data_IF_718165218610
#
_entry.id   IF_718165218610
#
_cell.length_a   1.000
_cell.length_b   1.000
_cell.length_c   1.000
_cell.angle_alpha   90.00
_cell.angle_beta   90.00
_cell.angle_gamma   90.00
#
_symmetry.space_group_name_H-M   'P 1'
#
loop_
_entity.id
_entity.type
_entity.pdbx_description
1 polymer ?
#
# COMPACT_ATOMS: atom_id res chain seq x y z
N UNK A 1 -42.69 -54.44 -19.56
CA UNK A 1 -42.20 -55.94 -20.08
C UNK A 1 -41.01 -56.40 -19.91
N UNK A 2 -40.26 -56.87 -19.16
CA UNK A 2 -40.08 -58.27 -18.41
C UNK A 2 -38.35 -57.85 -17.58
N UNK A 3 -39.08 -58.31 -15.95
CA UNK A 3 -37.89 -58.72 -15.47
C UNK A 3 -36.47 -58.15 -15.05
N UNK A 4 -36.03 -57.91 -13.68
CA UNK A 4 -34.89 -57.70 -12.99
C UNK A 4 -34.47 -59.99 -12.99
N UNK A 5 -33.49 -60.14 -11.63
CA UNK A 5 -32.35 -58.92 -10.74
C UNK A 5 -31.25 -59.39 -10.35
N UNK A 6 -30.44 -58.37 -9.85
CA UNK A 6 -29.60 -58.85 -8.66
C UNK A 6 -28.02 -59.16 -9.17
N UNK A 7 -26.98 -59.36 -7.87
CA UNK A 7 -26.91 -58.76 -6.11
C UNK A 7 -26.28 -57.71 -6.25
N UNK A 8 -25.86 -57.52 -4.84
CA UNK A 8 -24.97 -56.32 -4.63
C UNK A 8 -23.75 -57.45 -3.54
N UNK A 9 -22.93 -56.88 -3.17
CA UNK A 9 -22.61 -56.35 -1.40
C UNK A 9 -21.90 -55.26 -1.66
N UNK A 10 -22.64 -54.19 -0.70
CA UNK A 10 -22.30 -54.23 0.82
C UNK A 10 -21.12 -54.16 1.33
N UNK A 11 -20.18 -53.39 1.47
CA UNK A 11 -18.83 -53.08 2.03
C UNK A 11 -19.00 -52.17 3.13
N UNK A 12 -19.75 -52.35 4.72
CA UNK A 12 -18.96 -51.63 5.52
C UNK A 12 -17.96 -51.38 6.23
N UNK A 13 -17.16 -50.40 6.07
CA UNK A 13 -15.99 -50.00 6.40
C UNK A 13 -15.68 -49.24 8.13
N UNK A 14 -15.91 -49.71 8.84
CA UNK A 14 -15.64 -49.26 9.92
C UNK A 14 -14.57 -50.09 11.27
N UNK A 15 -13.11 -49.70 11.10
CA UNK A 15 -12.61 -50.00 12.27
C UNK A 15 -11.59 -48.60 12.92
N UNK A 16 -11.51 -47.95 13.44
CA UNK A 16 -11.49 -48.02 14.94
C UNK A 16 -9.96 -47.32 14.98
N UNK A 17 -9.89 -46.54 15.76
CA UNK A 17 -8.33 -45.83 16.13
C UNK A 17 -8.10 -47.03 17.52
N UNK A 18 -6.34 -47.22 17.00
CA UNK A 18 -6.51 -47.85 18.38
C UNK A 18 -6.19 -46.72 19.87
N UNK A 19 -6.85 -47.67 21.19
CA UNK A 19 -6.94 -47.03 22.25
C UNK A 19 -5.36 -46.77 23.06
N UNK A 20 -5.13 -46.19 24.38
CA UNK A 20 -4.80 -46.23 25.19
C UNK A 20 -3.32 -45.74 25.25
N UNK A 21 -3.06 -44.48 26.13
CA UNK A 21 -2.88 -44.60 27.19
C UNK A 21 -2.84 -43.41 28.17
N UNK A 22 -3.79 -43.25 29.07
CA UNK A 22 -3.66 -43.20 30.69
C UNK A 22 -2.02 -42.72 31.00
N UNK A 23 -2.42 -41.33 30.99
CA UNK A 23 -1.05 -41.50 32.89
C UNK A 23 -1.91 -40.18 33.40
N UNK A 24 -2.72 -40.07 34.34
CA UNK A 24 -3.50 -39.10 35.22
C UNK A 24 -2.37 -39.60 36.53
N UNK A 25 -1.28 -38.76 36.57
CA UNK A 25 -0.53 -38.90 38.07
C UNK A 25 -0.82 -37.12 39.01
N UNK A 26 -1.96 -36.86 39.78
CA UNK A 26 -1.41 -35.99 40.37
C UNK A 26 -0.07 -36.28 41.11
N UNK A 27 -0.13 -34.66 41.67
CA UNK A 27 0.95 -34.54 42.40
C UNK A 27 0.66 -32.81 43.32
N UNK A 28 -0.15 -33.31 44.46
CA UNK A 28 -0.25 -32.18 45.29
C UNK A 28 1.04 -32.76 46.06
N UNK A 29 1.51 -31.49 46.03
CA UNK A 29 2.16 -31.51 47.43
C UNK A 29 3.16 -30.14 47.71
N UNK A 30 2.96 -29.40 48.86
CA UNK A 30 4.21 -28.81 49.03
C UNK A 30 3.91 -26.74 48.59
N UNK A 31 3.00 -26.33 49.12
CA UNK A 31 2.59 -24.94 49.14
C UNK A 31 4.31 -24.40 49.79
N UNK A 32 4.95 -23.32 49.67
CA UNK A 32 5.67 -22.08 50.64
C UNK A 32 5.20 -21.20 49.69
N UNK A 33 4.52 -19.97 50.35
CA UNK A 33 4.27 -18.73 49.95
C UNK A 33 5.72 -18.08 49.98
N UNK A 34 6.51 -18.07 49.44
CA UNK A 34 7.81 -16.39 49.64
C UNK A 34 7.10 -16.12 49.27
N UNK A 35 6.92 -14.96 49.67
CA UNK A 35 6.24 -13.21 50.09
C UNK A 35 7.68 -12.89 48.99
N UNK A 36 7.68 -12.56 47.97
CA UNK A 36 9.07 -11.38 47.39
C UNK A 36 8.60 -10.40 47.59
N UNK A 37 9.22 -9.65 48.83
CA UNK A 37 9.17 -8.44 48.95
C UNK A 37 9.71 -7.30 47.80
N UNK A 38 8.39 -7.43 46.82
CA UNK A 38 7.83 -6.37 45.43
C UNK A 38 9.50 -4.95 46.00
N UNK A 39 10.38 -4.93 45.85
CA UNK A 39 11.04 -3.69 45.88
C UNK A 39 10.65 -2.73 44.33
N UNK A 40 9.86 -1.42 45.48
CA UNK A 40 9.55 -0.61 44.37
C UNK A 40 10.69 -0.67 43.18
N UNK A 41 10.94 -0.68 42.25
CA UNK A 41 12.01 0.14 41.03
C UNK A 41 11.12 1.31 40.55
N UNK A 42 12.08 2.55 41.04
CA UNK A 42 11.56 3.72 40.85
C UNK A 42 12.26 3.79 39.90
N UNK A 43 11.36 3.78 38.50
CA UNK A 43 11.27 4.69 37.45
C UNK A 43 11.93 5.96 37.68
N UNK A 44 12.70 6.45 37.25
CA UNK A 44 12.76 8.24 37.08
C UNK A 44 11.83 9.13 36.52
N UNK A 45 11.31 9.47 37.10
CA UNK A 45 10.11 10.19 37.33
C UNK A 45 8.61 10.16 38.25
N UNK A 46 8.75 8.81 38.81
CA UNK A 46 7.71 8.71 39.69
C UNK A 46 8.03 8.81 40.78
N UNK A 47 6.53 10.04 41.19
CA UNK A 47 6.76 10.85 42.94
C UNK A 47 6.60 9.66 44.04
N UNK A 48 7.34 9.88 44.81
CA UNK A 48 7.41 8.94 46.00
C UNK A 48 6.16 9.27 46.81
N UNK A 49 5.07 7.92 47.20
CA UNK A 49 3.84 7.64 47.82
C UNK A 49 3.91 8.72 49.36
N UNK A 50 3.43 9.63 49.01
CA UNK A 50 3.46 10.19 50.90
C UNK A 50 2.41 9.06 51.39
N UNK A 51 3.01 9.21 52.98
CA UNK A 51 2.08 9.03 54.15
C UNK A 51 0.73 9.45 54.32
N UNK A 52 -0.36 9.28 54.64
CA UNK A 52 -1.25 9.84 55.07
C UNK A 52 -1.31 10.86 55.67
N UNK A 53 -1.43 12.23 55.81
CA UNK A 53 -1.84 13.63 56.22
C UNK A 53 -0.40 14.34 56.28
N UNK A 54 0.31 14.52 55.29
CA UNK A 54 1.11 15.76 54.95
C UNK A 54 0.85 16.40 53.15
N UNK A 55 -0.20 17.29 53.40
CA UNK A 55 -0.06 17.94 52.22
C UNK A 55 0.77 19.03 52.22
N UNK A 56 1.87 18.50 50.97
CA UNK A 56 2.69 19.37 50.29
C UNK A 56 2.04 20.52 49.68
N UNK A 57 1.99 21.75 49.34
CA UNK A 57 1.37 22.63 48.81
C UNK A 57 1.56 22.57 47.50
N UNK A 58 1.15 22.61 46.99
CA UNK A 58 1.67 22.49 44.98
C UNK A 58 2.39 23.53 44.79
N UNK A 59 3.92 23.95 44.04
CA UNK A 59 4.26 24.84 43.29
C UNK A 59 3.15 25.63 42.57
N UNK A 60 3.27 26.89 41.75
CA UNK A 60 2.16 27.55 41.73
C UNK A 60 2.40 27.17 40.00
N UNK A 61 1.82 26.42 39.73
CA UNK A 61 1.76 26.18 37.84
C UNK A 61 1.27 27.17 37.31
N UNK A 62 2.57 27.67 36.90
CA UNK A 62 1.84 29.06 35.75
C UNK A 62 1.85 28.58 34.32
N UNK A 63 0.70 27.66 34.18
CA UNK A 63 -0.09 27.04 32.62
C UNK A 63 -1.06 26.59 33.13
N UNK A 64 -2.33 26.88 32.69
CA UNK A 64 -3.76 26.16 32.64
C UNK A 64 -3.23 24.64 31.77
N UNK A 65 -3.64 23.73 32.01
CA UNK A 65 -3.27 22.46 30.61
C UNK A 65 -4.21 23.12 29.64
N UNK A 66 -3.19 23.10 28.58
CA UNK A 66 -3.52 23.19 27.08
C UNK A 66 -4.32 22.84 26.56
N UNK A 67 -5.74 23.29 26.22
CA UNK A 67 -6.70 22.36 25.58
C UNK A 67 -6.67 21.80 24.73
N UNK A 68 -6.83 20.42 24.52
CA UNK A 68 -6.74 19.10 23.49
C UNK A 68 -6.87 19.56 22.40
N UNK A 69 -5.94 19.76 21.30
CA UNK A 69 -5.92 19.92 20.11
C UNK A 69 -6.55 19.14 19.63
N UNK A 70 -7.95 19.65 18.54
CA UNK A 70 -8.38 18.73 17.77
C UNK A 70 -7.55 17.51 16.75
N UNK A 71 -8.18 16.52 17.07
CA UNK A 71 -7.36 15.39 16.26
C UNK A 71 -7.20 16.14 14.77
N UNK A 72 -6.10 16.31 13.99
CA UNK A 72 -5.44 16.75 12.61
C UNK A 72 -4.89 15.53 12.51
N UNK A 73 -4.83 15.41 10.83
CA UNK A 73 -4.22 14.19 10.28
C UNK A 73 -3.04 14.98 9.32
N UNK A 74 -1.98 14.14 9.60
CA UNK A 74 -0.43 14.45 9.31
C UNK A 74 -0.62 14.80 7.69
N UNK A 75 0.04 16.01 6.57
CA UNK A 75 -0.03 15.73 5.68
C UNK A 75 0.88 14.66 5.45
N UNK A 76 0.31 14.09 3.65
CA UNK A 76 0.85 13.27 3.02
C UNK A 76 1.63 14.00 1.78
N UNK A 77 2.06 13.23 0.99
CA UNK A 77 2.09 13.35 -0.19
C UNK A 77 1.40 12.88 -0.79
N UNK A 78 0.48 13.53 -1.58
CA UNK A 78 -0.26 12.97 -2.92
C UNK A 78 0.44 13.15 -4.21
N UNK A 79 0.81 12.32 -4.89
CA UNK A 79 1.41 12.07 -5.69
C UNK A 79 0.34 12.64 -7.37
N UNK A 80 0.79 13.67 -8.31
CA UNK A 80 0.01 13.80 -9.57
C UNK A 80 0.56 12.67 -10.47
N UNK A 81 0.02 13.14 -11.80
CA UNK A 81 0.57 12.45 -13.00
C UNK A 81 1.88 11.82 -13.69
N UNK A 82 2.90 13.16 -12.75
CA UNK A 82 4.13 13.82 -13.11
C UNK A 82 5.30 12.27 -12.60
N UNK A 83 4.38 11.58 -11.29
CA UNK A 83 5.34 10.41 -10.83
C UNK A 83 5.21 9.21 -11.44
N UNK A 84 4.36 8.98 -12.70
CA UNK A 84 4.48 7.95 -13.76
C UNK A 84 4.54 8.82 -15.12
N UNK A 85 4.49 9.74 -15.30
CA UNK A 85 4.80 10.16 -16.68
C UNK A 85 6.03 9.26 -17.25
N UNK A 86 5.40 8.80 -18.69
CA UNK A 86 7.10 7.93 -19.28
C UNK A 86 7.79 7.21 -19.08
N UNK A 87 7.14 6.28 -17.57
CA UNK A 87 7.68 5.16 -16.81
C UNK A 87 7.27 3.57 -17.26
N UNK A 88 8.19 3.17 -18.09
CA UNK A 88 7.66 1.80 -17.75
C UNK A 88 7.09 1.18 -16.09
N UNK A 89 6.19 0.98 -16.15
CA UNK A 89 5.34 0.22 -14.82
C UNK A 89 5.25 -1.13 -15.44
N UNK A 90 5.41 -1.65 -14.53
CA UNK A 90 5.28 -3.75 -14.30
C UNK A 90 3.66 -4.14 -13.50
N UNK A 91 3.27 -4.87 -14.17
CA UNK A 91 2.01 -5.61 -13.37
C UNK A 91 2.46 -6.33 -12.02
N UNK A 92 2.13 -5.69 -11.04
CA UNK A 92 2.71 -6.45 -9.90
C UNK A 92 4.30 -6.95 -9.64
N UNK A 93 4.95 -5.82 -10.22
CA UNK A 93 6.31 -6.21 -10.50
C UNK A 93 6.92 -7.07 -11.48
N UNK A 94 5.94 -7.70 -12.03
CA UNK A 94 6.48 -8.73 -12.92
C UNK A 94 6.29 -8.57 -14.64
N UNK A 95 5.73 -9.20 -15.28
CA UNK A 95 6.02 -9.11 -16.75
C UNK A 95 5.26 -8.25 -17.97
N UNK A 96 3.97 -7.97 -17.05
CA UNK A 96 3.11 -6.94 -18.15
C UNK A 96 3.34 -5.57 -17.62
N UNK A 97 3.43 -5.33 -18.75
CA UNK A 97 3.82 -3.52 -18.54
C UNK A 97 3.00 -2.38 -19.22
N UNK A 98 3.19 -1.35 -18.75
CA UNK A 98 2.28 -0.31 -18.63
C UNK A 98 3.10 1.15 -18.89
N UNK A 99 2.75 2.84 -19.99
CA UNK A 99 3.44 3.50 -19.58
C UNK A 99 2.59 4.66 -20.11
N UNK A 100 2.28 5.48 -19.15
CA UNK A 100 1.29 6.46 -19.25
C UNK A 100 1.67 7.52 -19.78
N UNK A 101 1.48 8.74 -20.92
CA UNK A 101 1.87 9.22 -21.41
C UNK A 101 1.43 10.39 -21.68
N UNK A 102 1.84 11.57 -21.82
CA UNK A 102 1.34 13.17 -22.63
C UNK A 102 0.73 12.95 -23.91
N UNK A 103 0.08 12.86 -24.26
CA UNK A 103 -0.51 13.47 -25.39
C UNK A 103 -0.72 14.86 -26.02
N UNK A 104 -0.93 14.85 -27.29
CA UNK A 104 -1.87 16.35 -28.10
C UNK A 104 -2.90 16.84 -27.23
N UNK A 105 -4.19 15.88 -26.85
CA UNK A 105 -5.64 16.33 -26.20
C UNK A 105 -5.33 15.42 -24.28
N UNK A 106 -4.04 15.14 -24.33
CA UNK A 106 -4.28 15.30 -22.72
C UNK A 106 -3.05 13.87 -22.42
N UNK A 107 -3.84 12.44 -21.98
CA UNK A 107 -2.66 11.55 -21.56
C UNK A 107 -3.54 10.19 -22.13
N UNK A 108 -2.48 9.40 -22.35
CA UNK A 108 -2.70 7.58 -22.86
C UNK A 108 -1.76 6.85 -22.18
N UNK A 109 -2.60 6.01 -22.18
CA UNK A 109 -1.79 4.83 -21.68
C UNK A 109 -1.58 3.48 -22.77
N UNK A 110 -0.28 3.23 -22.98
CA UNK A 110 0.36 1.72 -23.81
C UNK A 110 0.50 1.07 -22.80
N UNK A 111 -0.25 -0.43 -22.74
CA UNK A 111 -0.35 -1.75 -22.30
C UNK A 111 -0.95 -2.55 -22.94
N UNK A 112 0.83 -3.48 -22.27
CA UNK A 112 0.41 -5.27 -22.55
C UNK A 112 0.76 -5.90 -21.08
N UNK A 113 -1.02 -6.78 -20.99
CA UNK A 113 -0.99 -6.84 -20.39
C UNK A 113 -0.81 -8.20 -20.36
N UNK A 114 -0.55 -8.84 -19.06
CA UNK A 114 -0.06 -10.80 -18.76
C UNK A 114 -1.04 -11.27 -18.45
N UNK A 115 -1.45 -12.55 -18.99
CA UNK A 115 -2.56 -13.60 -18.58
C UNK A 115 -1.96 -14.80 -19.15
N UNK A 116 -3.17 -15.75 -19.29
CA UNK A 116 -2.77 -17.34 -19.08
C UNK A 116 -3.65 -17.76 -20.40
N UNK A 117 -3.76 -18.86 -21.29
CA UNK A 117 -4.28 -19.14 -22.55
C UNK A 117 -5.67 -19.61 -21.73
N UNK A 118 -7.33 -18.97 -22.09
CA UNK A 118 -8.46 -19.33 -21.46
C UNK A 118 -8.67 -20.64 -21.49
N UNK A 119 -8.28 -21.38 -22.35
CA UNK A 119 -8.60 -23.04 -22.39
C UNK A 119 -7.55 -23.97 -21.31
N UNK A 120 -6.33 -23.38 -20.95
CA UNK A 120 -5.45 -23.76 -20.18
C UNK A 120 -4.67 -22.44 -19.10
N UNK A 121 -5.40 -22.45 -17.89
CA UNK A 121 -4.92 -21.08 -17.56
C UNK A 121 -3.32 -21.62 -17.18
N UNK A 122 -2.35 -22.18 -17.37
CA UNK A 122 -0.88 -22.68 -17.23
C UNK A 122 -0.11 -22.20 -18.05
N UNK A 123 -0.43 -22.07 -19.30
CA UNK A 123 0.42 -21.63 -20.16
C UNK A 123 0.24 -20.15 -20.45
N UNK A 124 1.19 -19.14 -20.30
CA UNK A 124 1.54 -17.55 -19.89
C UNK A 124 0.87 -17.10 -21.48
N UNK A 125 0.07 -16.17 -21.76
CA UNK A 125 0.15 -15.12 -22.50
C UNK A 125 0.14 -13.96 -22.34
N UNK A 126 0.17 -12.74 -23.68
CA UNK A 126 0.53 -11.37 -23.28
C UNK A 126 -1.05 -10.93 -24.27
N UNK A 127 -1.18 -9.58 -24.18
CA UNK A 127 -2.40 -8.77 -24.85
C UNK A 127 -1.77 -7.70 -25.27
N UNK A 128 -1.32 -7.16 -26.24
CA UNK A 128 -1.10 -5.66 -26.38
C UNK A 128 -2.94 -5.02 -26.37
N UNK A 129 -2.64 -3.76 -26.06
CA UNK A 129 -3.89 -2.87 -26.38
C UNK A 129 -4.01 -2.02 -27.64
N UNK A 130 -2.56 -1.77 -28.13
CA UNK A 130 -2.14 -1.10 -29.39
C UNK A 130 -0.84 -1.00 -29.07
N UNK A 131 -0.55 -0.33 -30.68
CA UNK A 131 1.08 -0.36 -30.58
C UNK A 131 1.49 1.39 -30.16
N UNK A 132 0.38 2.38 -30.10
CA UNK A 132 0.22 3.47 -29.91
C UNK A 132 -0.28 3.74 -28.25
N UNK A 133 -0.05 4.45 -27.53
CA UNK A 133 -0.99 4.66 -26.45
C UNK A 133 -2.61 4.93 -26.36
N UNK A 134 -3.15 4.51 -26.18
CA UNK A 134 -4.70 4.80 -26.17
C UNK A 134 -4.86 5.25 -25.22
N UNK A 135 -5.59 6.90 -25.83
CA UNK A 135 -6.33 7.83 -25.42
C UNK A 135 -7.07 7.48 -23.25
N UNK A 136 -6.73 8.11 -22.67
CA UNK A 136 -7.69 8.20 -21.29
C UNK A 136 -8.41 9.07 -21.18
N UNK A 137 -9.37 9.06 -20.18
CA UNK A 137 -10.84 10.27 -19.78
C UNK A 137 -10.25 10.59 -18.51
N UNK A 138 -10.28 11.50 -17.72
CA UNK A 138 -10.48 12.14 -16.46
C UNK A 138 -11.59 11.94 -15.87
N UNK A 139 -11.69 11.20 -14.80
CA UNK A 139 -12.67 10.89 -13.86
C UNK A 139 -12.85 11.83 -12.53
N UNK A 140 -11.30 12.55 -12.32
CA UNK A 140 -11.23 13.72 -11.24
C UNK A 140 -10.31 12.93 -10.34
N UNK A 141 -10.80 13.49 -9.28
CA UNK A 141 -9.85 12.65 -7.90
C UNK A 141 -10.77 12.21 -6.55
N UNK A 142 -12.25 11.15 -6.96
CA UNK A 142 -12.55 10.91 -6.45
C UNK A 142 -12.37 10.32 -4.44
N UNK A 143 -10.95 9.49 -4.50
CA UNK A 143 -10.53 8.74 -3.55
C UNK A 143 -9.25 9.91 -3.62
N UNK A 144 -8.87 11.12 -3.58
CA UNK A 144 -8.17 12.13 -3.87
C UNK A 144 -6.80 12.06 -3.92
N UNK A 145 -7.15 11.28 -5.00
CA UNK A 145 -5.96 10.88 -5.88
C UNK A 145 -6.55 10.74 -7.35
N UNK A 146 -5.77 11.10 -8.51
CA UNK A 146 -6.13 10.92 -10.11
C UNK A 146 -6.98 9.45 -10.39
N UNK A 147 -7.74 9.58 -11.12
CA UNK A 147 -8.61 9.09 -11.38
C UNK A 147 -8.82 8.76 -13.06
N UNK A 148 -8.81 7.80 -13.67
CA UNK A 148 -8.48 7.88 -15.35
C UNK A 148 -9.17 6.48 -15.84
N UNK A 149 -9.92 6.35 -16.87
CA UNK A 149 -11.03 5.56 -17.63
C UNK A 149 -9.47 4.99 -18.76
N UNK A 150 -9.71 4.07 -19.28
CA UNK A 150 -8.93 3.85 -20.83
C UNK A 150 -10.22 3.89 -21.33
N UNK A 151 -10.12 4.14 -22.80
CA UNK A 151 -11.12 3.97 -23.66
C UNK A 151 -10.58 2.38 -24.66
N UNK A 152 -10.86 1.64 -23.91
CA UNK A 152 -10.44 -0.02 -24.99
C UNK A 152 -11.49 -0.19 -25.21
N UNK A 153 -12.09 -0.79 -26.13
CA UNK A 153 -12.80 -1.78 -26.29
C UNK A 153 -12.99 -3.32 -26.23
N UNK A 154 -11.63 -4.03 -25.41
CA UNK A 154 -11.56 -4.81 -24.99
C UNK A 154 -11.81 -5.40 -23.69
N UNK A 155 -11.32 -4.28 -22.88
CA UNK A 155 -11.39 -4.06 -21.29
C UNK A 155 -11.83 -3.10 -20.70
N UNK A 156 -12.70 -2.73 -20.10
CA UNK A 156 -12.87 -1.23 -19.30
C UNK A 156 -11.69 -1.26 -17.94
N UNK A 157 -11.02 -0.55 -18.23
CA UNK A 157 -9.73 -0.45 -17.28
C UNK A 157 -9.61 1.21 -16.73
N UNK A 158 -10.29 1.08 -15.12
CA UNK A 158 -10.14 2.34 -14.74
C UNK A 158 -9.27 2.00 -13.50
N UNK A 159 -8.03 3.24 -13.59
CA UNK A 159 -6.66 3.20 -12.54
C UNK A 159 -7.01 4.39 -11.78
N UNK A 160 -6.22 4.32 -10.84
CA UNK A 160 -5.99 5.84 -9.73
C UNK A 160 -4.48 5.54 -9.86
N UNK A 161 -3.73 7.04 -10.14
CA UNK A 161 -2.35 7.19 -10.46
C UNK A 161 -1.76 7.49 -9.09
N UNK A 162 -1.00 6.78 -8.37
CA UNK A 162 -0.67 6.80 -7.15
C UNK A 162 1.16 7.17 -7.29
N UNK A 163 2.42 7.20 -6.06
CA UNK A 163 2.96 7.64 -6.07
C UNK A 163 4.29 6.65 -7.06
N UNK A 164 4.39 6.80 -7.81
CA UNK A 164 5.58 5.90 -9.11
C UNK A 164 4.58 4.51 -9.27
N UNK A 165 3.36 4.64 -9.11
CA UNK A 165 2.49 3.42 -9.60
C UNK A 165 1.17 3.78 -9.78
N UNK A 166 0.62 2.99 -11.04
CA UNK A 166 -1.04 2.66 -11.14
C UNK A 166 -2.14 1.79 -10.38
N UNK A 167 -3.02 2.23 -9.49
CA UNK A 167 -3.71 1.06 -9.15
C UNK A 167 -4.76 1.00 -10.07
N UNK A 168 -4.86 -0.26 -10.64
CA UNK A 168 -5.87 -0.80 -11.32
C UNK A 168 -7.26 -1.46 -11.06
N UNK A 169 -8.50 -0.75 -10.76
CA UNK A 169 -9.53 -1.40 -9.87
C UNK A 169 -10.97 -1.80 -10.78
N UNK A 170 -10.72 -1.66 -11.76
CA UNK A 170 -11.78 -2.19 -12.99
C UNK A 170 -11.17 -2.69 -14.01
N UNK A 171 -11.57 -3.96 -14.65
CA UNK A 171 -12.69 -4.58 -14.55
C UNK A 171 -12.95 -5.36 -12.93
N UNK A 172 -13.80 -5.48 -12.80
CA UNK A 172 -14.07 -6.68 -11.63
C UNK A 172 -14.04 -8.10 -11.50
N UNK A 173 -13.93 -8.41 -12.75
CA UNK A 173 -13.59 -9.70 -13.38
C UNK A 173 -12.76 -9.87 -14.48
N UNK A 174 -12.03 -10.85 -14.42
CA UNK A 174 -10.66 -10.88 -15.91
C UNK A 174 -10.81 -11.13 -16.78
N UNK A 175 -10.80 -10.24 -17.67
CA UNK A 175 -11.48 -10.31 -19.57
C UNK A 175 -10.54 -11.23 -20.06
N UNK A 176 -11.63 -12.05 -20.88
CA UNK A 176 -11.45 -12.83 -21.68
C UNK A 176 -11.32 -12.40 -23.23
N UNK A 177 -10.09 -12.09 -23.91
CA UNK A 177 -9.57 -11.71 -25.34
C UNK A 177 -9.57 -12.72 -26.18
N UNK A 178 -11.15 -12.98 -26.92
CA UNK A 178 -10.93 -14.17 -28.12
C UNK A 178 -10.07 -14.21 -29.12
N UNK A 179 -9.57 -13.52 -29.82
CA UNK A 179 -8.36 -13.01 -30.35
C UNK A 179 -7.30 -13.56 -30.22
N UNK A 180 -6.79 -13.86 -29.28
CA UNK A 180 -6.26 -14.24 -28.30
C UNK A 180 -6.18 -15.21 -27.69
N UNK A 181 -6.79 -15.70 -27.69
CA UNK A 181 -7.45 -16.79 -26.60
C UNK A 181 -6.36 -16.83 -25.40
N UNK A 182 -6.95 -15.53 -24.65
CA UNK A 182 -5.99 -14.99 -23.55
C UNK A 182 -7.33 -14.32 -22.51
N UNK A 183 -6.73 -15.16 -21.53
CA UNK A 183 -7.56 -14.08 -19.75
C UNK A 183 -6.56 -13.73 -19.40
N UNK A 184 -6.82 -12.35 -19.11
CA UNK A 184 -6.02 -11.22 -18.12
C UNK A 184 -6.49 -10.82 -17.69
N UNK A 185 -5.82 -10.67 -16.30
CA UNK A 185 -6.77 -9.87 -14.62
C UNK A 185 -5.55 -8.72 -15.38
N UNK A 186 -6.02 -7.64 -15.32
CA UNK A 186 -5.02 -6.30 -15.63
C UNK A 186 -5.12 -5.63 -13.66
N UNK A 187 -6.34 -6.04 -13.00
CA UNK A 187 -5.92 -5.76 -11.32
C UNK A 187 -4.98 -5.81 -10.80
N UNK A 188 -4.54 -4.77 -9.82
CA UNK A 188 -3.52 -4.43 -8.87
C UNK A 188 -2.68 -3.67 -9.51
N UNK A 189 -1.83 -3.70 -9.01
CA UNK A 189 -0.79 -2.61 -8.89
C UNK A 189 0.47 -3.12 -9.98
N UNK A 190 0.22 -1.86 -10.92
CA UNK A 190 1.48 -1.49 -11.84
C UNK A 190 2.26 -0.59 -11.11
N UNK A 191 3.29 -0.99 -10.65
CA UNK A 191 4.71 -0.52 -10.45
C UNK A 191 6.00 -0.46 -11.05
N UNK A 192 7.30 0.08 -9.82
CA UNK A 192 8.47 -0.37 -11.06
C UNK A 192 8.51 -2.00 -10.68
N UNK A 193 9.31 -2.39 -11.91
CA UNK A 193 10.23 -3.97 -11.79
C UNK A 193 10.17 -4.82 -10.75
N UNK A 194 10.14 -5.40 -10.01
CA UNK A 194 10.43 -5.80 -8.77
C UNK A 194 11.84 -5.98 -8.62
N UNK A 195 12.84 -5.73 -9.45
CA UNK A 195 14.52 -6.02 -9.26
C UNK A 195 15.19 -5.01 -9.01
N UNK A 196 13.71 -3.69 -8.83
CA UNK A 196 14.95 -2.13 -9.23
C UNK A 196 14.23 -1.94 -7.44
N UNK A 197 13.70 -2.24 -6.82
CA UNK A 197 12.86 -1.96 -5.16
C UNK A 197 13.93 -2.13 -4.20
N UNK A 198 15.23 -3.17 -4.59
CA UNK A 198 16.37 -2.59 -3.07
C UNK A 198 16.84 -1.58 -3.28
N UNK A 199 17.01 -0.96 -4.10
CA UNK A 199 17.82 0.71 -3.92
C UNK A 199 16.81 1.71 -3.30
N UNK A 200 15.38 1.27 -2.80
CA UNK A 200 14.42 2.07 -2.90
C UNK A 200 13.39 1.88 -1.34
N UNK A 201 14.04 0.64 -0.85
CA UNK A 201 13.98 0.22 -0.01
C UNK A 201 13.37 0.78 1.85
N UNK A 202 14.48 1.50 1.86
CA UNK A 202 14.76 3.04 3.13
C UNK A 202 13.74 3.53 2.99
N UNK A 203 13.69 4.21 1.96
CA UNK A 203 12.49 5.39 0.96
C UNK A 203 10.90 4.73 1.20
N UNK A 204 10.88 3.41 0.67
CA UNK A 204 9.78 2.53 0.66
C UNK A 204 8.60 2.19 2.61
N UNK A 205 10.09 2.23 3.25
CA UNK A 205 9.61 1.91 4.58
C UNK A 205 9.04 3.35 5.12
N UNK A 206 9.92 4.28 5.01
CA UNK A 206 9.69 5.71 5.29
C UNK A 206 8.05 6.32 4.60
N UNK A 207 8.15 5.89 3.50
CA UNK A 207 6.99 6.37 3.21
C UNK A 207 6.04 5.54 3.75
N UNK A 208 5.95 4.13 3.81
CA UNK A 208 4.91 3.14 4.61
C UNK A 208 4.44 4.07 6.22
N UNK A 209 5.60 3.78 6.91
CA UNK A 209 5.52 4.44 8.42
C UNK A 209 4.82 6.03 8.31
N UNK A 210 4.92 6.95 7.54
CA UNK A 210 4.38 8.54 7.25
C UNK A 210 2.62 8.13 6.78
N UNK A 211 2.31 7.04 5.99
CA UNK A 211 1.17 6.81 5.84
C UNK A 211 0.31 6.18 6.40
N UNK A 212 0.72 5.36 7.63
CA UNK A 212 0.19 4.46 8.51
C UNK A 212 -0.29 5.32 9.56
N UNK A 213 0.63 6.56 10.08
CA UNK A 213 0.64 7.27 10.94
C UNK A 213 -0.34 8.07 10.79
N UNK A 214 -0.67 8.88 8.78
CA UNK A 214 -1.96 9.35 8.77
C UNK A 214 -3.23 8.71 8.59
N UNK A 215 -2.99 7.57 8.32
CA UNK A 215 -4.25 6.38 7.96
C UNK A 215 -5.09 6.65 9.66
N UNK A 216 -3.96 6.11 10.51
CA UNK A 216 -4.47 6.14 11.92
C UNK A 216 -4.90 7.39 12.71
N UNK A 217 -4.59 8.89 12.80
CA UNK A 217 -4.78 9.62 13.03
C UNK A 217 -6.07 10.55 12.02
N UNK A 218 -5.90 9.92 10.90
CA UNK A 218 -7.25 10.34 10.04
C UNK A 218 -8.63 9.64 10.11
N UNK A 219 -8.46 7.97 10.72
CA UNK A 219 -9.91 7.71 11.28
C UNK A 219 -10.26 8.44 12.44
N UNK A 220 -9.07 8.54 13.29
CA UNK A 220 -9.51 9.59 14.45
C UNK A 220 -9.87 10.84 14.28
N UNK A 221 -9.74 11.55 13.34
CA UNK A 221 -10.24 12.60 13.05
C UNK A 221 -11.44 12.48 12.36
N UNK A 222 -11.91 11.82 11.09
CA UNK A 222 -12.98 11.29 10.89
C UNK A 222 -14.44 10.90 11.99
N UNK A 223 -13.80 9.61 13.18
CA UNK A 223 -14.32 9.52 14.28
C UNK A 223 -15.01 10.59 14.57
N UNK A 224 -14.32 11.55 14.94
CA UNK A 224 -14.74 12.53 16.28
C UNK A 224 -15.96 13.69 15.78
N UNK A 225 -15.96 13.21 14.01
CA UNK A 225 -17.05 14.77 13.37
C UNK A 225 -17.87 13.80 12.57
N UNK A 226 -18.17 12.39 13.20
CA UNK A 226 -19.30 11.48 12.36
C UNK A 226 -19.72 11.20 13.44
N UNK A 227 -21.76 11.40 12.83
CA UNK A 227 -22.60 10.41 13.66
C UNK A 227 -21.98 9.12 13.90
N UNK A 228 -23.02 8.46 14.72
CA UNK A 228 -23.30 7.02 15.26
C UNK A 228 -23.19 6.26 13.71
N UNK A 229 -23.97 6.16 13.04
CA UNK A 229 -23.65 5.25 12.30
C UNK A 229 -22.91 5.59 11.21
N UNK A 230 -22.08 6.57 10.98
CA UNK A 230 -20.51 6.80 10.12
C UNK A 230 -19.56 6.56 10.93
N UNK A 231 -19.68 6.31 12.33
CA UNK A 231 -18.37 5.25 13.21
C UNK A 231 -18.77 4.43 13.16
N UNK A 232 -19.66 3.51 12.72
CA UNK A 232 -19.61 2.41 12.48
C UNK A 232 -19.17 1.79 11.43
N UNK A 233 -19.42 2.69 10.11
CA UNK A 233 -18.98 2.49 8.65
C UNK A 233 -17.18 3.03 9.05
N UNK A 234 -16.79 3.40 9.26
CA UNK A 234 -15.36 3.96 9.91
C UNK A 234 -14.84 2.67 10.55
N UNK A 235 -15.53 2.48 11.25
CA UNK A 235 -14.73 1.41 12.18
C UNK A 235 -14.52 -0.05 11.59
N UNK A 236 -15.71 -0.65 10.34
CA UNK A 236 -15.25 -1.61 9.51
C UNK A 236 -14.64 -1.71 8.50
N UNK A 237 -14.20 -0.21 7.84
CA UNK A 237 -13.52 0.11 6.76
C UNK A 237 -12.23 0.13 7.50
N UNK A 238 -12.06 0.71 8.61
CA UNK A 238 -10.31 0.70 8.71
C UNK A 238 -10.56 -0.77 9.51
N UNK A 239 -11.28 -1.55 10.34
CA UNK A 239 -11.00 -3.24 10.39
C UNK A 239 -10.77 -4.16 9.46
N UNK A 240 -11.85 -3.70 8.08
CA UNK A 240 -11.55 -4.58 7.00
C UNK A 240 -9.87 -3.77 5.96
N UNK A 241 -9.65 -2.86 6.56
CA UNK A 241 -8.12 -2.10 5.27
C UNK A 241 -7.50 -3.05 5.04
N UNK A 242 -6.79 -3.71 6.40
CA UNK A 242 -5.52 -4.40 5.93
C UNK A 242 -5.73 -5.69 5.35
N UNK A 243 -6.93 -6.33 5.48
CA UNK A 243 -7.53 -7.72 4.62
C UNK A 243 -7.38 -7.39 2.50
N UNK A 244 -8.17 -5.55 2.64
CA UNK A 244 -7.76 -5.07 1.49
C UNK A 244 -6.78 -5.19 0.86
N UNK A 245 -5.58 -4.67 1.66
CA UNK A 245 -4.49 -4.14 1.70
C UNK A 245 -3.37 -5.70 1.11
N UNK A 246 -4.17 -6.80 2.14
CA UNK A 246 -3.28 -7.99 1.80
C UNK A 246 -3.83 -8.70 0.05
N UNK A 247 -4.82 -8.92 0.10
CA UNK A 247 -5.83 -9.50 -1.21
C UNK A 247 -5.09 -8.47 -2.70
N UNK A 248 -4.66 -7.22 -2.73
CA UNK A 248 -4.05 -6.65 -3.85
C UNK A 248 -2.58 -6.61 -3.57
N UNK A 249 -2.09 -6.68 -2.39
CA UNK A 249 -0.48 -6.57 -2.43
C UNK A 249 -0.19 -7.96 -2.33
N UNK A 250 -0.74 -9.23 -2.42
CA UNK A 250 -0.06 -10.43 -1.90
C UNK A 250 0.90 -10.85 -3.51
N UNK A 251 -0.04 -10.36 -4.94
CA UNK A 251 0.59 -10.92 -5.98
C UNK A 251 1.86 -10.02 -6.53
N UNK A 252 2.03 -8.92 -5.81
CA UNK A 252 3.25 -8.43 -5.94
C UNK A 252 4.70 -8.66 -5.74
N UNK A 253 5.54 -8.68 -6.86
CA UNK A 253 6.49 -9.32 -6.27
C UNK A 253 7.67 -9.10 -5.48
N UNK A 254 8.60 -10.11 -4.12
CA UNK A 254 8.99 -8.96 -3.27
C UNK A 254 8.12 -8.33 -2.55
N UNK A 255 7.10 -8.20 -2.54
CA UNK A 255 6.36 -7.59 -1.20
C UNK A 255 6.88 -7.85 -0.03
N UNK A 256 6.72 -8.86 0.43
CA UNK A 256 7.10 -9.46 1.81
C UNK A 256 8.58 -9.15 2.28
N UNK A 257 9.36 -8.12 1.33
CA UNK A 257 10.61 -7.93 1.22
C UNK A 257 10.86 -6.38 1.65
N UNK A 258 9.97 -5.49 0.41
CA UNK A 258 9.91 -3.96 0.67
C UNK A 258 8.76 -3.49 0.70
N UNK A 259 7.90 -4.09 0.67
CA UNK A 259 6.64 -3.47 1.06
C UNK A 259 5.83 -2.54 -0.18
N UNK A 260 6.44 -2.53 -1.27
CA UNK A 260 5.76 -0.99 -2.31
C UNK A 260 4.40 -1.49 -2.34
N UNK A 261 3.71 -2.33 -2.44
CA UNK A 261 2.58 -2.40 -2.83
C UNK A 261 1.76 -1.56 -1.89
N UNK A 262 1.54 -2.73 -0.39
CA UNK A 262 1.17 -1.92 0.79
C UNK A 262 1.40 -0.41 1.17
N UNK A 263 2.83 0.03 0.92
CA UNK A 263 2.92 1.85 1.01
C UNK A 263 2.23 2.29 0.05
N UNK A 264 2.17 2.14 -1.26
CA UNK A 264 0.94 2.98 -1.95
C UNK A 264 -0.17 2.84 -1.66
N UNK A 265 -0.60 1.76 -1.29
CA UNK A 265 -1.86 1.29 -0.90
C UNK A 265 -2.18 2.47 0.26
N UNK A 266 -1.59 2.45 1.50
CA UNK A 266 -1.46 2.90 2.53
C UNK A 266 -1.86 4.26 2.15
N UNK A 267 -0.80 4.89 1.04
CA UNK A 267 -0.77 6.20 0.91
C UNK A 267 -2.06 6.48 0.24
N UNK A 268 -2.66 5.84 -0.50
CA UNK A 268 -4.27 5.90 -1.49
C UNK A 268 -4.93 6.46 -0.34
N UNK A 269 -4.90 5.47 0.75
CA UNK A 269 -6.27 5.31 1.94
C UNK A 269 -6.12 6.45 2.45
N UNK A 270 -4.62 6.96 2.53
CA UNK A 270 -4.22 8.51 3.71
C UNK A 270 -5.47 9.56 2.71
N UNK A 271 -4.81 9.74 1.53
CA UNK A 271 -5.27 10.68 0.64
C UNK A 271 -6.89 10.94 0.37
N UNK A 272 -7.58 9.39 0.28
CA UNK A 272 -8.81 8.93 0.72
C UNK A 272 -9.31 10.29 1.82
N UNK A 273 -9.11 9.39 3.49
CA UNK A 273 -9.28 10.16 4.37
C UNK A 273 -9.06 11.56 4.36
N UNK A 274 -8.16 12.69 4.06
CA UNK A 274 -8.27 13.24 3.56
C UNK A 274 -8.91 14.23 2.71
N UNK A 275 -9.37 13.67 2.05
CA UNK A 275 -10.45 13.75 0.66
C UNK A 275 -12.10 14.10 1.65
N UNK A 276 -12.22 13.21 2.20
CA UNK A 276 -13.42 12.88 3.43
C UNK A 276 -13.15 14.31 4.22
N UNK A 277 -12.10 14.29 5.01
CA UNK A 277 -12.21 15.60 6.07
C UNK A 277 -11.98 17.04 5.47
N UNK A 278 -12.09 17.14 4.20
CA UNK A 278 -11.87 18.54 3.36
C UNK A 278 -10.81 18.99 3.15
N UNK A 279 -9.85 18.17 3.77
CA UNK A 279 -8.16 18.71 3.34
C UNK A 279 -7.30 18.63 2.23
N UNK A 280 -7.34 20.46 1.65
CA UNK A 280 -5.75 20.45 0.56
C UNK A 280 -5.43 19.23 0.83
N UNK A 281 -4.84 18.86 -0.46
CA UNK A 281 -3.60 17.50 -0.60
C UNK A 281 -2.90 18.66 -1.15
N UNK A 282 -1.31 19.03 -0.68
CA UNK A 282 -0.78 19.90 -1.28
C UNK A 282 0.11 18.82 -2.46
N UNK A 283 -0.01 19.46 -3.39
CA UNK A 283 1.27 18.84 -4.43
C UNK A 283 2.21 18.46 -4.22
N UNK A 284 3.23 17.19 -4.22
CA UNK A 284 4.11 16.99 -4.17
C UNK A 284 5.77 18.16 -4.90
N UNK A 285 5.70 18.93 -4.11
CA UNK A 285 6.92 20.26 -5.11
C UNK A 285 7.82 19.60 -5.22
N UNK A 286 8.16 19.65 -6.29
CA UNK A 286 9.47 18.90 -7.11
C UNK A 286 11.02 19.65 -5.73
N UNK A 287 11.76 18.50 -5.35
CA UNK A 287 13.13 18.68 -5.15
C UNK A 287 13.55 19.39 -5.88
N UNK A 288 14.08 20.63 -5.14
CA UNK A 288 15.05 21.50 -6.03
C UNK A 288 16.47 20.59 -6.33
N UNK A 289 16.71 20.71 -7.60
CA UNK A 289 17.70 20.38 -8.12
C UNK A 289 19.15 20.48 -7.43
N UNK A 290 20.14 19.69 -7.06
CA UNK A 290 21.03 20.36 -6.33
C UNK A 290 22.11 21.19 -7.32
N UNK A 291 22.43 21.93 -7.13
CA UNK A 291 22.88 23.32 -8.13
C UNK A 291 24.25 22.74 -8.51
N UNK A 292 23.91 22.44 -9.59
CA UNK A 292 25.58 21.78 -10.55
C UNK A 292 26.41 22.76 -9.81
N UNK A 293 27.68 22.10 -9.68
CA UNK A 293 28.96 22.83 -9.05
C UNK A 293 29.39 23.64 -10.86
N UNK A 294 29.25 24.86 -11.03
CA UNK A 294 29.82 25.40 -12.30
C UNK A 294 31.36 25.09 -12.14
N UNK A 295 31.81 24.34 -13.40
CA UNK A 295 33.28 24.14 -14.07
C UNK A 295 34.22 25.11 -13.30
N UNK A 296 35.27 25.34 -13.02
CA UNK A 296 36.17 26.02 -12.87
C UNK A 296 36.46 26.67 -14.06
N UNK A 297 37.06 27.73 -15.03
CA UNK A 297 37.50 28.11 -16.06
C UNK A 297 38.75 27.97 -15.77
N UNK A 298 39.26 27.23 -16.82
CA UNK A 298 40.77 26.94 -16.66
C UNK A 298 41.42 28.07 -17.06
N UNK A 299 42.66 28.26 -15.86
CA UNK A 299 43.15 29.65 -16.09
C UNK A 299 43.76 29.85 -17.60
N UNK A 300 43.90 30.63 -18.72
CA UNK A 300 44.51 30.75 -20.23
C UNK A 300 45.67 31.37 -19.40
N UNK A 301 47.04 29.98 -19.72
CA UNK A 301 48.23 30.92 -20.13
C UNK A 301 48.62 31.01 -21.39
N UNK A 302 49.50 31.57 -21.82
CA UNK A 302 49.99 31.73 -23.32
C UNK A 302 49.51 32.55 -24.01
N UNK A 303 49.92 33.76 -23.85
CA UNK A 303 49.17 35.04 -25.40
C UNK A 303 50.17 34.74 -26.58
N UNK A 304 50.00 34.65 -27.38
CA UNK A 304 50.26 34.33 -28.69
C UNK A 304 51.56 35.12 -29.78
N UNK A 305 52.53 34.28 -29.58
CA UNK A 305 54.00 34.69 -30.20
C UNK A 305 53.91 35.49 -31.78
N UNK A 306 54.69 36.58 -32.12
CA UNK A 306 53.87 37.05 -33.30
C UNK A 306 54.95 36.88 -34.25
N UNK A 307 54.08 36.19 -35.10
CA UNK A 307 55.47 35.42 -36.22
C UNK A 307 55.41 37.14 -37.73
N UNK A 308 56.65 37.69 -37.50
CA UNK A 308 57.07 38.20 -38.31
C UNK A 308 57.39 37.72 -39.59
N UNK A 309 57.24 38.11 -41.29
CA UNK A 309 57.90 37.52 -41.94
C UNK A 309 59.10 38.07 -42.96
N UNK A 310 60.19 37.90 -43.26
CA UNK A 310 61.27 38.46 -43.61
C UNK A 310 62.06 37.13 -44.41
#
# INVERSE_FOLDING_TARGET
MQNAPNPFPSGLFVIRPPHAALRLALLVLAGTVQAALAQPMQLPGAQPFNAPGTQQAAPPGTGAPAAPKPPSMPPIKVAGEEAVLGRVLRHNGGAGEAVFEKMAGGFGLKLTADGFQSSNLVEPCAVSFGEAPLPVTSLGRPAGVPRYRLEAPICPIVFDVLDGALLVVEPPQPCVVEAAACRIDPRGLWGPDARTLPARAKDIEVARGTAERAVREGYRALTARADAIEQRAITREQAGFSAERELVCRSFLREGQFGFCGARLTEARAASIRARLGLANEPAKAAPRPARPRPAQPAGGSGPLPLTPQ
#
